data_IF_542957826089
#
_entry.id   IF_542957826089
#
_cell.length_a   1.000
_cell.length_b   1.000
_cell.length_c   1.000
_cell.angle_alpha   90.00
_cell.angle_beta   90.00
_cell.angle_gamma   90.00
#
_symmetry.space_group_name_H-M   'P 1'
#
loop_
_entity.id
_entity.type
_entity.pdbx_description
1 polymer ?
#
# COMPACT_ATOMS: atom_id res chain seq x y z
N UNK A 1 -20.96 -7.21 -4.09
CA UNK A 1 -19.32 -7.18 -3.92
C UNK A 1 -18.91 -5.99 -3.77
N UNK A 2 -18.46 -5.78 -3.01
CA UNK A 2 -17.85 -4.27 -3.29
C UNK A 2 -15.80 -4.49 -3.57
N UNK A 3 -15.89 -3.28 -4.59
CA UNK A 3 -14.40 -3.30 -5.23
C UNK A 3 -13.69 -2.16 -4.08
N UNK A 4 -12.31 -2.84 -3.75
CA UNK A 4 -11.55 -1.35 -3.12
C UNK A 4 -11.27 -0.22 -4.02
N UNK A 5 -10.95 0.83 -3.23
CA UNK A 5 -10.52 1.96 -4.16
C UNK A 5 -9.78 1.62 -4.52
N UNK A 6 -9.54 2.13 -5.91
CA UNK A 6 -7.80 2.64 -6.64
C UNK A 6 -7.03 3.51 -5.97
N UNK A 7 -5.76 2.66 -5.27
CA UNK A 7 -5.39 3.59 -4.73
C UNK A 7 -3.46 4.24 -5.26
N UNK A 8 -3.24 5.30 -5.49
CA UNK A 8 -2.15 5.37 -6.78
C UNK A 8 -1.27 5.25 -5.96
N UNK A 9 0.29 4.84 -6.24
CA UNK A 9 1.82 4.64 -6.05
C UNK A 9 2.12 5.65 -4.66
N UNK A 10 1.66 7.30 -4.52
CA UNK A 10 1.97 7.77 -3.87
C UNK A 10 0.88 7.81 -2.61
N UNK A 11 -0.27 8.02 -2.72
CA UNK A 11 -1.81 6.81 -2.01
C UNK A 11 -0.75 5.97 -1.43
N UNK A 12 -0.55 4.72 -1.87
CA UNK A 12 0.05 3.93 -1.01
C UNK A 12 0.86 3.67 -0.06
N UNK A 13 1.87 4.78 -0.33
CA UNK A 13 2.86 5.45 0.60
C UNK A 13 1.99 6.27 2.11
N UNK A 14 1.31 6.52 1.54
CA UNK A 14 0.37 6.78 3.17
C UNK A 14 -0.29 6.07 3.62
N UNK A 15 -0.53 4.91 3.12
CA UNK A 15 -1.64 3.77 3.46
C UNK A 15 -0.98 3.09 3.96
N UNK A 16 0.49 2.71 3.98
CA UNK A 16 1.44 2.34 4.96
C UNK A 16 1.49 2.43 6.03
N UNK A 17 1.97 3.87 5.94
CA UNK A 17 2.02 4.44 7.75
C UNK A 17 0.72 4.17 8.13
N UNK A 18 -0.77 4.70 7.43
CA UNK A 18 -1.67 4.27 8.29
C UNK A 18 -2.04 2.91 8.67
N UNK A 19 -1.83 2.04 7.84
CA UNK A 19 -1.94 0.50 8.13
C UNK A 19 -0.74 0.32 9.57
N UNK A 20 0.41 0.95 9.69
CA UNK A 20 1.51 0.49 10.70
C UNK A 20 0.81 1.10 12.28
N UNK A 21 0.53 2.81 12.26
CA UNK A 21 0.21 3.19 13.23
C UNK A 21 -0.67 3.50 13.51
N UNK A 22 -1.74 3.03 12.91
CA UNK A 22 -3.32 3.40 13.22
C UNK A 22 -3.80 3.06 14.52
N UNK A 23 -4.85 3.94 15.31
CA UNK A 23 -5.21 5.27 14.96
C UNK A 23 -3.71 6.38 14.91
N UNK A 24 -3.69 7.08 13.83
CA UNK A 24 -2.36 8.31 13.89
C UNK A 24 -3.47 9.97 13.30
N UNK A 25 -2.61 10.54 13.63
CA UNK A 25 -2.83 12.05 13.69
C UNK A 25 -2.31 12.58 12.40
N UNK A 26 -2.68 13.94 11.71
CA UNK A 26 -2.14 14.24 10.33
C UNK A 26 -0.89 14.36 11.01
N UNK A 27 -0.46 15.34 11.98
CA UNK A 27 0.91 15.97 12.32
C UNK A 27 1.64 14.26 12.16
N UNK A 28 1.30 13.43 12.79
CA UNK A 28 2.22 11.98 13.09
C UNK A 28 2.42 11.31 11.59
N UNK A 29 1.23 11.26 10.30
CA UNK A 29 1.73 10.94 9.27
C UNK A 29 1.90 11.89 8.61
N UNK A 30 2.35 13.17 8.67
CA UNK A 30 3.48 13.88 8.03
C UNK A 30 4.31 13.98 8.60
N UNK A 31 4.62 13.75 9.69
CA UNK A 31 6.04 13.37 10.37
C UNK A 31 6.86 12.37 9.77
N UNK A 32 6.05 11.16 9.50
CA UNK A 32 7.12 10.11 9.22
C UNK A 32 7.29 9.76 7.88
N UNK A 33 5.99 10.45 7.08
CA UNK A 33 6.78 10.85 5.23
C UNK A 33 7.31 11.59 4.83
N UNK A 34 7.32 12.61 5.80
CA UNK A 34 8.87 13.76 5.50
C UNK A 34 10.19 13.45 5.64
N UNK A 35 10.12 12.21 6.28
CA UNK A 35 11.31 11.45 6.83
C UNK A 35 12.13 10.72 5.37
N UNK A 36 10.79 10.31 5.20
CA UNK A 36 10.86 9.03 4.16
C UNK A 36 10.61 9.74 2.41
N UNK A 37 10.04 10.85 2.27
CA UNK A 37 10.19 11.01 1.10
C UNK A 37 10.30 12.60 0.96
N UNK A 38 10.38 13.36 -0.29
CA UNK A 38 10.42 14.27 -0.14
C UNK A 38 9.30 15.41 -0.26
N UNK A 39 8.27 15.10 0.18
CA UNK A 39 6.86 15.73 0.05
C UNK A 39 7.00 16.31 1.00
N UNK A 40 5.96 17.49 0.54
CA UNK A 40 5.85 18.52 1.48
C UNK A 40 4.65 18.49 2.27
N UNK A 41 4.41 19.10 3.40
CA UNK A 41 3.04 18.43 4.11
C UNK A 41 1.84 18.95 3.65
N UNK A 42 2.04 19.77 2.65
CA UNK A 42 0.19 20.08 1.89
C UNK A 42 0.53 18.90 0.65
N UNK A 43 1.19 18.82 0.13
CA UNK A 43 0.98 17.26 -0.52
C UNK A 43 0.59 15.94 -0.04
N UNK A 44 1.04 15.89 1.27
CA UNK A 44 0.92 15.29 1.94
C UNK A 44 -0.45 15.00 2.80
N UNK A 45 -1.30 16.28 2.89
CA UNK A 45 -2.64 16.48 3.63
C UNK A 45 -3.10 16.45 2.39
N UNK A 46 -2.89 16.82 1.24
CA UNK A 46 -3.93 16.74 0.17
C UNK A 46 -4.55 15.23 -0.30
N UNK A 47 -3.29 14.14 -0.29
CA UNK A 47 -3.21 13.15 -0.51
C UNK A 47 -4.44 11.74 0.79
N UNK A 48 -4.14 12.77 2.25
CA UNK A 48 -5.02 12.36 2.89
C UNK A 48 -6.45 12.40 2.60
N UNK A 49 -6.77 13.98 2.32
CA UNK A 49 -8.05 14.13 1.82
C UNK A 49 -8.64 13.30 0.43
N UNK A 50 -7.69 13.17 -0.62
CA UNK A 50 -8.18 11.74 -1.20
C UNK A 50 -8.39 10.91 -0.99
N UNK A 51 -7.45 9.90 -0.22
CA UNK A 51 -7.72 9.09 0.27
C UNK A 51 -9.13 8.95 1.11
N UNK A 52 -9.66 9.72 1.77
CA UNK A 52 -10.64 9.99 2.53
C UNK A 52 -11.79 10.16 1.36
N UNK A 53 -11.64 10.82 0.55
CA UNK A 53 -12.68 11.03 -0.46
C UNK A 53 -12.58 9.48 -1.76
N UNK A 54 -12.00 8.93 -1.13
CA UNK A 54 -11.69 7.55 -1.85
C UNK A 54 -12.85 6.36 -1.11
N UNK A 55 -12.73 6.72 0.17
CA UNK A 55 -13.37 6.11 1.30
C UNK A 55 -12.70 4.94 1.23
N UNK A 56 -10.88 4.98 1.40
CA UNK A 56 -10.07 4.19 1.56
C UNK A 56 -9.47 4.68 2.79
N UNK A 57 -9.75 5.74 3.76
CA UNK A 57 -9.89 5.92 5.09
C UNK A 57 -11.02 6.57 5.91
N UNK A 58 -10.80 6.97 6.73
CA UNK A 58 -11.85 7.57 7.68
C UNK A 58 -10.89 8.45 8.85
N UNK A 59 -12.03 9.68 9.37
CA UNK A 59 -11.02 10.35 10.65
C UNK A 59 -11.87 10.49 11.50
N UNK A 60 -11.61 10.76 12.58
CA UNK A 60 -12.01 11.78 13.50
C UNK A 60 -11.41 12.48 14.47
N UNK A 61 -12.28 13.48 14.27
CA UNK A 61 -12.18 15.02 14.95
C UNK A 61 -11.75 14.85 16.32
N UNK A 62 -10.61 15.02 17.22
CA UNK A 62 -10.11 14.42 18.64
C UNK A 62 -9.37 15.94 18.99
N UNK A 63 -10.76 16.37 19.58
CA UNK A 63 -10.14 17.88 20.24
C UNK A 63 -9.63 19.44 18.70
N UNK A 64 -8.66 19.32 18.75
CA UNK A 64 -8.50 20.12 17.33
C UNK A 64 -7.62 19.18 16.40
N UNK A 65 -7.10 18.02 16.69
CA UNK A 65 -6.60 17.34 15.92
C UNK A 65 -7.62 16.18 15.08
N UNK A 66 -7.46 15.80 13.52
CA UNK A 66 -7.70 14.56 12.91
C UNK A 66 -7.30 13.49 12.85
N UNK A 67 -7.48 12.09 13.37
CA UNK A 67 -6.87 11.14 13.81
C UNK A 67 -7.78 9.95 12.16
N UNK A 68 -6.65 9.28 11.90
CA UNK A 68 -7.24 8.37 10.76
C UNK A 68 -7.20 6.74 10.78
N UNK A 69 -8.11 6.50 10.40
CA UNK A 69 -7.65 5.02 10.21
C UNK A 69 -7.93 4.14 9.35
N UNK A 70 -7.59 3.33 8.68
CA UNK A 70 -8.01 2.72 7.47
C UNK A 70 -9.63 2.06 7.36
N UNK A 71 -9.68 2.09 6.41
CA UNK A 71 -11.63 1.95 6.03
C UNK A 71 -10.81 0.22 4.87
N UNK A 72 -9.89 0.14 4.47
CA UNK A 72 -9.15 -1.11 3.73
C UNK A 72 -8.32 -1.98 4.25
N UNK A 73 -8.23 -3.10 4.72
CA UNK A 73 -7.81 -3.65 5.35
C UNK A 73 -6.87 -4.01 4.60
N UNK A 74 -5.36 -4.07 4.88
CA UNK A 74 -4.09 -4.42 4.06
C UNK A 74 -4.01 -5.41 3.59
N UNK A 75 -4.05 -6.63 3.96
CA UNK A 75 -4.29 -7.99 3.42
C UNK A 75 -4.86 -7.63 2.29
N UNK A 76 -6.64 -7.44 2.75
CA UNK A 76 -7.48 -7.75 1.18
C UNK A 76 -6.88 -6.55 0.49
N UNK A 77 -6.91 -5.56 0.40
CA UNK A 77 -6.01 -4.48 -0.62
C UNK A 77 -4.93 -5.48 -1.57
N UNK A 78 -4.18 -5.37 -0.19
CA UNK A 78 -2.60 -6.20 -1.54
C UNK A 78 -2.59 -7.31 -2.14
N UNK A 79 -3.99 -8.57 -1.57
CA UNK A 79 -4.59 -9.66 -2.51
C UNK A 79 -5.22 -8.97 -3.87
N UNK A 80 -5.94 -7.89 -3.59
CA UNK A 80 -6.78 -7.26 -4.59
C UNK A 80 -5.75 -6.83 -5.89
N UNK A 81 -4.73 -6.38 -5.10
CA UNK A 81 -3.47 -5.62 -6.20
C UNK A 81 -2.60 -7.43 -6.63
N UNK A 82 -2.61 -8.41 -6.18
CA UNK A 82 -2.02 -9.40 -6.63
C UNK A 82 -2.25 -9.68 -7.42
N UNK A 83 -3.50 -10.19 -7.32
CA UNK A 83 -4.93 -11.01 -8.33
C UNK A 83 -4.83 -10.25 -9.83
N UNK A 84 -5.17 -8.46 -9.55
CA UNK A 84 -4.95 -7.78 -10.48
C UNK A 84 -3.83 -8.04 -11.60
N UNK A 85 -2.55 -7.63 -10.92
CA UNK A 85 -1.62 -8.49 -11.34
C UNK A 85 -1.14 -9.67 -12.35
N UNK A 86 -1.60 -10.82 -11.41
CA UNK A 86 -1.72 -11.71 -12.00
C UNK A 86 -2.76 -12.10 -13.09
N UNK A 87 -3.63 -11.53 -13.08
CA UNK A 87 -4.76 -11.95 -14.45
C UNK A 87 -4.29 -10.56 -15.24
N UNK A 88 -3.82 -9.98 -15.42
CA UNK A 88 -3.30 -8.77 -16.37
C UNK A 88 -2.13 -9.19 -16.87
N UNK A 89 -1.09 -9.65 -16.31
CA UNK A 89 0.32 -9.99 -16.66
C UNK A 89 0.82 -11.86 -17.20
N UNK A 90 -0.25 -12.90 -16.37
CA UNK A 90 -0.27 -14.37 -16.35
C UNK A 90 -1.30 -14.68 -16.37
N UNK A 91 -2.17 -13.97 -16.90
CA UNK A 91 -3.30 -15.02 -16.91
C UNK A 91 -3.63 -15.68 -15.38
N UNK A 92 -3.76 -14.87 -14.55
CA UNK A 92 -3.71 -15.33 -12.91
C UNK A 92 -2.91 -16.75 -12.76
N UNK A 93 -1.60 -16.90 -13.47
CA UNK A 93 -0.95 -18.16 -13.63
C UNK A 93 0.07 -17.76 -12.34
N UNK A 94 0.37 -18.36 -10.91
CA UNK A 94 1.50 -17.70 -10.33
C UNK A 94 2.31 -18.55 -10.58
N UNK A 95 2.73 -19.80 -10.96
CA UNK A 95 3.53 -20.22 -11.96
C UNK A 95 4.67 -19.90 -12.84
N UNK A 96 3.42 -19.29 -13.76
CA UNK A 96 4.47 -18.38 -14.92
C UNK A 96 4.99 -17.25 -14.42
N UNK A 97 4.08 -16.51 -13.18
CA UNK A 97 4.66 -15.71 -12.75
C UNK A 97 6.13 -15.75 -11.81
N UNK A 98 6.28 -16.76 -11.53
CA UNK A 98 7.24 -17.87 -10.64
C UNK A 98 8.20 -17.96 -11.67
N UNK A 99 7.99 -18.42 -12.59
CA UNK A 99 9.16 -19.30 -13.82
C UNK A 99 9.95 -18.27 -14.22
N UNK A 100 9.15 -17.35 -15.25
CA UNK A 100 9.34 -15.76 -15.67
C UNK A 100 10.16 -15.38 -14.44
N UNK A 101 10.35 -14.67 -13.16
CA UNK A 101 11.10 -14.38 -11.97
C UNK A 101 11.90 -15.00 -11.81
N UNK A 102 12.20 -16.01 -12.00
CA UNK A 102 13.19 -16.78 -11.77
C UNK A 102 14.59 -17.30 -13.25
N UNK A 103 13.61 -17.09 -14.19
CA UNK A 103 14.76 -17.08 -15.11
C UNK A 103 15.27 -15.73 -15.47
N UNK A 104 14.73 -14.83 -14.87
CA UNK A 104 15.26 -13.49 -15.51
C UNK A 104 16.38 -13.26 -14.34
N UNK A 105 16.47 -14.19 -12.64
CA UNK A 105 17.21 -13.75 -12.18
C UNK A 105 18.28 -15.06 -11.87
N UNK A 106 18.35 -16.11 -12.62
CA UNK A 106 18.93 -17.47 -12.47
C UNK A 106 20.59 -17.28 -12.18
N UNK A 107 21.43 -15.74 -12.68
CA UNK A 107 22.45 -15.64 -12.17
C UNK A 107 22.43 -14.96 -10.99
N UNK A 108 21.76 -14.71 -10.57
CA UNK A 108 21.51 -14.55 -8.74
C UNK A 108 20.84 -15.01 -8.23
N UNK A 109 21.39 -16.03 -8.18
CA UNK A 109 20.11 -17.86 -7.55
C UNK A 109 20.06 -17.27 -5.98
N UNK A 110 21.01 -16.56 -5.21
CA UNK A 110 20.72 -16.34 -3.74
C UNK A 110 20.18 -15.53 -3.50
N UNK A 111 19.52 -14.58 -4.46
CA UNK A 111 18.22 -13.76 -4.54
C UNK A 111 17.55 -14.10 -3.96
N UNK A 112 16.60 -15.38 -4.41
CA UNK A 112 15.56 -16.10 -4.81
C UNK A 112 15.12 -16.54 -3.11
N UNK A 113 16.26 -16.00 -1.94
CA UNK A 113 15.98 -16.66 -0.67
C UNK A 113 14.88 -15.16 -0.15
N UNK A 114 14.78 -14.00 -0.30
CA UNK A 114 14.01 -13.19 -0.36
C UNK A 114 12.30 -13.31 -1.02
N UNK A 115 12.70 -14.38 -2.38
CA UNK A 115 11.15 -14.58 -2.39
C UNK A 115 10.10 -15.30 -1.72
N UNK A 116 10.60 -16.22 -1.24
CA UNK A 116 9.78 -17.14 -0.43
C UNK A 116 9.03 -16.04 0.80
N UNK A 117 10.20 -15.59 1.34
CA UNK A 117 9.02 -14.59 2.29
C UNK A 117 8.40 -13.39 1.54
N UNK A 118 8.36 -13.17 0.00
CA UNK A 118 7.26 -12.58 -0.26
C UNK A 118 5.63 -13.03 -0.04
N UNK A 119 6.10 -13.96 -0.96
CA UNK A 119 5.03 -15.09 -0.98
C UNK A 119 4.21 -15.34 0.01
N UNK A 120 4.82 -15.75 1.26
CA UNK A 120 4.52 -15.99 2.46
C UNK A 120 3.91 -15.62 3.06
N UNK A 121 3.97 -13.79 2.41
CA UNK A 121 2.99 -12.79 3.25
C UNK A 121 1.74 -11.85 2.28
#
# INVERSE_FOLDING_TARGET
MSKLPQISEAEFEVMKVIWKYAPISTNEVTEKLTQTTDWSPKTIQTMLKRLVTKKALTYEKQSRVFVYTSLVPKTEYIRQESNSFLNKYYNGNIVSMLTSYLEDDKSVSYTHLTLPTILLV
#
